data_IF_512713054776
#
_entry.id   IF_512713054776
#
_cell.length_a   1.000
_cell.length_b   1.000
_cell.length_c   1.000
_cell.angle_alpha   90.00
_cell.angle_beta   90.00
_cell.angle_gamma   90.00
#
_symmetry.space_group_name_H-M   'P 1'
#
loop_
_entity.id
_entity.type
_entity.pdbx_description
1 polymer ?
#
# COMPACT_ATOMS: atom_id res chain seq x y z
N UNK A 1 16.98 -31.50 -35.44
CA UNK A 1 15.81 -31.42 -35.56
C UNK A 1 15.39 -31.85 -34.22
N UNK A 2 14.99 -31.76 -33.47
CA UNK A 2 14.68 -31.55 -32.30
C UNK A 2 12.85 -32.55 -31.72
N UNK A 3 13.60 -33.69 -30.94
CA UNK A 3 12.37 -34.85 -30.72
C UNK A 3 11.84 -34.79 -29.55
N UNK A 4 11.81 -33.93 -29.57
CA UNK A 4 11.18 -33.75 -27.51
C UNK A 4 10.05 -33.34 -27.19
N UNK A 5 9.38 -33.31 -28.33
CA UNK A 5 7.67 -33.25 -28.88
C UNK A 5 6.55 -33.99 -28.63
N UNK A 6 7.03 -35.33 -28.15
CA UNK A 6 6.11 -36.37 -28.28
C UNK A 6 5.13 -36.65 -26.82
N UNK A 7 5.78 -36.41 -26.03
CA UNK A 7 5.50 -36.75 -24.26
C UNK A 7 4.83 -35.69 -23.29
N UNK A 8 4.36 -36.02 -22.50
CA UNK A 8 3.99 -34.85 -21.58
C UNK A 8 3.69 -35.68 -20.06
N UNK A 9 4.17 -35.09 -18.76
CA UNK A 9 3.31 -35.20 -17.75
C UNK A 9 2.08 -34.45 -17.66
N UNK A 10 1.15 -35.40 -16.75
CA UNK A 10 -0.08 -34.58 -16.68
C UNK A 10 -1.02 -35.82 -15.53
N UNK A 11 -1.88 -35.84 -14.85
CA UNK A 11 -2.61 -36.53 -13.64
C UNK A 11 -3.65 -37.34 -14.81
N UNK A 12 -3.23 -38.88 -14.38
CA UNK A 12 -4.08 -40.12 -15.39
C UNK A 12 -5.37 -39.65 -14.62
N UNK A 13 -6.36 -39.89 -15.08
CA UNK A 13 -7.65 -39.86 -14.90
C UNK A 13 -7.82 -41.61 -13.73
N UNK A 14 -7.50 -42.89 -14.34
CA UNK A 14 -7.33 -44.02 -14.18
C UNK A 14 -6.25 -44.12 -13.28
N UNK A 15 -5.26 -43.56 -13.04
CA UNK A 15 -4.41 -43.91 -12.22
C UNK A 15 -3.85 -43.26 -10.77
N UNK A 16 -4.83 -42.06 -10.71
CA UNK A 16 -5.15 -41.09 -9.85
C UNK A 16 -3.67 -39.94 -9.63
N UNK A 17 -2.68 -40.39 -10.37
CA UNK A 17 -1.19 -40.07 -10.07
C UNK A 17 -0.72 -39.34 -11.56
N UNK A 18 0.03 -38.78 -11.48
CA UNK A 18 0.81 -37.71 -12.20
C UNK A 18 2.05 -38.59 -13.78
N UNK A 19 1.52 -38.73 -14.08
CA UNK A 19 2.67 -39.99 -15.07
C UNK A 19 2.57 -39.77 -16.42
N UNK A 20 3.66 -39.81 -16.75
CA UNK A 20 4.02 -39.82 -18.54
C UNK A 20 3.20 -40.21 -19.28
N UNK A 21 2.55 -39.40 -20.16
CA UNK A 21 1.38 -39.79 -21.67
C UNK A 21 1.78 -39.31 -22.66
N UNK A 22 2.22 -40.24 -23.91
CA UNK A 22 1.99 -39.93 -25.27
C UNK A 22 1.23 -39.33 -25.80
N UNK A 23 1.28 -38.23 -26.81
CA UNK A 23 0.60 -36.95 -27.07
C UNK A 23 0.31 -37.76 -28.61
N UNK A 24 -1.17 -37.62 -28.54
CA UNK A 24 -1.78 -38.63 -29.63
C UNK A 24 -2.32 -37.27 -30.67
N UNK A 25 -2.64 -36.37 -29.90
CA UNK A 25 -3.42 -35.37 -31.38
C UNK A 25 -3.04 -34.18 -30.64
N UNK A 26 -2.75 -33.25 -31.38
CA UNK A 26 -2.81 -31.71 -30.41
C UNK A 26 -3.85 -30.40 -31.64
N UNK A 27 -4.92 -30.09 -31.17
CA UNK A 27 -5.42 -29.36 -32.22
C UNK A 27 -5.48 -28.10 -31.37
N UNK A 28 -5.54 -26.94 -32.06
CA UNK A 28 -5.90 -25.64 -32.06
C UNK A 28 -7.21 -25.15 -31.76
N UNK A 29 -7.78 -24.88 -30.81
CA UNK A 29 -9.09 -24.09 -30.35
C UNK A 29 -8.96 -23.00 -30.05
N UNK A 30 -9.18 -21.73 -30.87
CA UNK A 30 -9.37 -20.25 -29.71
C UNK A 30 -8.41 -19.90 -30.24
N UNK A 31 -7.90 -19.48 -28.75
CA UNK A 31 -6.50 -19.13 -28.24
C UNK A 31 -5.78 -19.96 -27.63
N UNK A 32 -6.22 -21.09 -27.39
CA UNK A 32 -5.24 -22.33 -26.36
C UNK A 32 -5.67 -23.56 -27.35
N UNK A 33 -4.94 -24.73 -26.63
CA UNK A 33 -4.93 -25.94 -27.33
C UNK A 33 -5.69 -27.44 -26.25
N UNK A 34 -5.78 -28.03 -27.20
CA UNK A 34 -6.99 -29.46 -26.83
C UNK A 34 -5.42 -30.70 -27.33
N UNK A 35 -5.00 -31.04 -26.29
CA UNK A 35 -4.05 -32.33 -26.67
C UNK A 35 -4.90 -33.40 -26.19
N UNK A 36 -5.10 -34.40 -27.15
CA UNK A 36 -5.38 -35.65 -26.51
C UNK A 36 -3.96 -36.46 -26.49
N UNK A 37 -4.00 -37.03 -25.35
CA UNK A 37 -2.53 -38.19 -24.76
C UNK A 37 -3.29 -39.25 -24.03
N UNK A 38 -2.19 -40.10 -24.03
CA UNK A 38 -2.56 -41.76 -24.31
C UNK A 38 -1.55 -42.27 -22.68
N UNK A 39 -2.18 -42.15 -21.66
CA UNK A 39 -0.93 -42.94 -20.37
C UNK A 39 -0.02 -43.64 -21.01
N UNK A 40 1.26 -44.06 -20.30
CA UNK A 40 2.06 -45.33 -20.68
C UNK A 40 1.70 -46.26 -20.02
N UNK A 41 1.01 -46.20 -18.83
CA UNK A 41 1.23 -47.05 -17.38
C UNK A 41 -0.25 -47.63 -17.80
N UNK A 42 -1.43 -47.23 -18.08
CA UNK A 42 -2.95 -47.58 -18.12
C UNK A 42 -3.03 -47.78 -19.50
N UNK A 43 -2.78 -46.92 -20.52
CA UNK A 43 -3.09 -47.23 -22.07
C UNK A 43 -4.72 -46.03 -22.10
N UNK A 44 -4.96 -45.10 -21.02
CA UNK A 44 -6.20 -44.85 -21.18
C UNK A 44 -6.20 -42.94 -22.08
N UNK A 45 -7.26 -43.41 -22.75
CA UNK A 45 -6.72 -41.90 -23.95
C UNK A 45 -7.95 -41.37 -23.17
N UNK A 46 -7.53 -39.69 -22.68
CA UNK A 46 -8.23 -38.40 -22.02
C UNK A 46 -7.57 -37.12 -23.15
N UNK A 47 -8.56 -36.05 -22.84
CA UNK A 47 -8.22 -35.05 -23.28
C UNK A 47 -7.82 -33.89 -22.37
N UNK A 48 -6.74 -33.06 -22.48
CA UNK A 48 -6.41 -32.27 -21.84
C UNK A 48 -6.70 -30.54 -22.61
N UNK A 49 -7.78 -29.90 -21.96
CA UNK A 49 -8.01 -28.38 -22.51
C UNK A 49 -6.88 -27.45 -21.97
N UNK A 50 -5.92 -27.11 -22.73
CA UNK A 50 -5.22 -26.06 -21.90
C UNK A 50 -5.27 -24.79 -22.89
N UNK A 51 -5.82 -23.83 -22.06
CA UNK A 51 -6.17 -22.63 -22.37
C UNK A 51 -5.67 -20.87 -21.84
N UNK A 52 -5.25 -20.47 -22.18
CA UNK A 52 -4.52 -18.90 -21.73
C UNK A 52 -5.86 -18.41 -20.98
N UNK A 53 -5.69 -18.10 -19.63
CA UNK A 53 -6.92 -16.81 -19.28
C UNK A 53 -6.64 -15.67 -19.93
N UNK A 54 -8.51 -15.42 -20.21
CA UNK A 54 -8.52 -14.00 -21.15
C UNK A 54 -8.34 -13.14 -20.29
N UNK A 55 -7.69 -12.27 -21.24
CA UNK A 55 -7.23 -10.73 -21.03
C UNK A 55 -9.01 -10.03 -20.88
N UNK A 56 -9.08 -9.14 -19.76
CA UNK A 56 -10.38 -8.12 -19.47
C UNK A 56 -9.71 -7.10 -19.39
N UNK A 57 -9.87 -5.85 -20.45
CA UNK A 57 -9.98 -4.50 -20.32
C UNK A 57 -11.02 -3.78 -18.94
N UNK A 58 -10.29 -3.78 -17.96
CA UNK A 58 -10.95 -2.92 -17.05
C UNK A 58 -10.59 -1.22 -17.11
N UNK A 59 -11.10 -0.36 -16.50
CA UNK A 59 -11.29 1.49 -16.57
C UNK A 59 -10.71 1.05 -14.70
N UNK A 60 -9.94 1.99 -15.24
CA UNK A 60 -9.16 2.64 -13.95
C UNK A 60 -9.31 4.02 -13.79
N UNK A 61 -9.52 4.30 -12.64
CA UNK A 61 -9.57 6.12 -12.49
C UNK A 61 -8.30 6.40 -11.63
N UNK A 62 -7.49 6.60 -11.78
CA UNK A 62 -6.01 6.98 -11.70
C UNK A 62 -5.63 8.20 -11.12
N UNK A 63 -5.77 8.42 -9.80
CA UNK A 63 -5.68 9.61 -9.31
C UNK A 63 -4.08 10.42 -8.43
N UNK A 64 -3.24 11.11 -9.01
CA UNK A 64 -1.97 11.43 -8.45
C UNK A 64 -2.39 12.74 -7.87
N UNK A 65 -2.33 13.02 -6.34
CA UNK A 65 -2.53 14.59 -5.78
C UNK A 65 -3.90 14.90 -6.29
N UNK A 66 -3.77 16.42 -6.93
CA UNK A 66 -4.42 17.02 -7.43
C UNK A 66 -5.40 16.37 -8.94
N UNK A 67 -4.84 15.58 -9.80
CA UNK A 67 -4.68 15.50 -11.35
C UNK A 67 -5.44 13.90 -10.95
N UNK A 68 -6.06 13.10 -12.01
CA UNK A 68 -6.94 11.84 -12.26
C UNK A 68 -6.62 12.36 -13.91
N UNK A 69 -6.49 10.51 -13.83
CA UNK A 69 -7.01 10.16 -15.63
C UNK A 69 -7.40 8.84 -15.52
N UNK A 70 -7.75 8.88 -16.83
CA UNK A 70 -8.44 7.44 -17.11
C UNK A 70 -7.23 6.37 -17.63
N UNK A 71 -7.38 5.36 -17.35
CA UNK A 71 -6.46 4.27 -18.04
C UNK A 71 -7.35 2.84 -18.14
N UNK A 72 -7.61 2.48 -19.01
CA UNK A 72 -8.10 1.00 -19.42
C UNK A 72 -7.14 -0.44 -19.32
N UNK A 73 -6.58 -1.11 -18.22
CA UNK A 73 -5.40 -1.59 -17.57
C UNK A 73 -5.78 -3.31 -18.24
N UNK A 74 -5.67 -4.44 -19.17
CA UNK A 74 -5.59 -5.65 -19.57
C UNK A 74 -5.06 -6.21 -18.08
N UNK A 75 -6.66 -6.89 -17.54
CA UNK A 75 -6.07 -8.29 -16.27
C UNK A 75 -6.63 -9.30 -16.44
N UNK A 76 -6.35 -10.22 -15.60
CA UNK A 76 -6.81 -11.63 -15.94
C UNK A 76 -7.81 -12.05 -15.31
N UNK A 77 -8.79 -12.89 -16.15
CA UNK A 77 -10.73 -12.95 -15.42
C UNK A 77 -10.49 -13.76 -14.25
N UNK A 78 -9.37 -14.66 -14.06
CA UNK A 78 -8.86 -14.97 -12.47
C UNK A 78 -8.61 -13.92 -11.52
N UNK A 79 -7.99 -13.01 -11.57
CA UNK A 79 -7.60 -11.94 -11.21
C UNK A 79 -8.80 -11.09 -9.99
N UNK A 80 -8.33 -12.11 -8.63
CA UNK A 80 -9.29 -11.03 -7.60
C UNK A 80 -8.61 -9.82 -6.70
N UNK A 81 -9.45 -8.49 -7.45
CA UNK A 81 -8.90 -7.65 -7.11
C UNK A 81 -9.75 -7.68 -5.41
N UNK A 82 -8.80 -6.64 -4.64
CA UNK A 82 -9.52 -6.04 -3.25
C UNK A 82 -8.95 -4.54 -3.35
N UNK A 83 -9.81 -4.10 -2.43
CA UNK A 83 -9.56 -2.75 -1.71
C UNK A 83 -8.26 -2.80 -1.23
N UNK A 84 -7.45 -1.72 -1.55
CA UNK A 84 -6.24 -1.81 -0.59
C UNK A 84 -4.95 -2.54 -1.19
N UNK A 85 -5.40 -3.51 -2.51
CA UNK A 85 -3.95 -4.07 -3.10
C UNK A 85 -3.76 -2.66 -4.43
N UNK A 86 -2.32 -3.21 -4.29
CA UNK A 86 -1.17 -2.34 -4.95
C UNK A 86 -0.38 -3.41 -6.28
N UNK A 87 -1.14 -2.81 -7.24
CA UNK A 87 -0.12 -2.96 -8.44
C UNK A 87 0.67 -1.46 -8.94
N UNK A 88 1.29 -1.88 -10.27
CA UNK A 88 2.55 -0.86 -11.05
C UNK A 88 1.86 -0.71 -12.09
N UNK A 89 1.53 0.42 -12.64
CA UNK A 89 1.49 1.24 -13.76
C UNK A 89 1.23 2.20 -14.14
N UNK A 90 2.32 2.30 -15.01
CA UNK A 90 3.34 3.60 -15.84
C UNK A 90 4.28 4.02 -14.65
N UNK A 91 5.43 2.92 -14.07
CA UNK A 91 6.53 3.13 -13.61
C UNK A 91 5.80 3.40 -12.17
N UNK A 92 4.81 3.40 -11.67
CA UNK A 92 4.50 4.18 -10.16
C UNK A 92 3.63 3.28 -9.81
N UNK A 93 3.55 3.10 -8.47
CA UNK A 93 2.89 2.39 -7.30
C UNK A 93 1.23 2.72 -7.50
N UNK A 94 -0.02 2.36 -7.32
CA UNK A 94 -0.84 2.56 -7.24
C UNK A 94 -1.73 1.64 -6.22
N UNK A 95 -2.15 2.05 -5.58
CA UNK A 95 -3.36 1.57 -4.32
C UNK A 95 -4.60 1.73 -4.86
N UNK A 96 -5.46 0.52 -4.63
CA UNK A 96 -7.02 0.34 -4.77
C UNK A 96 -7.40 1.31 -3.79
N UNK A 97 -8.37 2.09 -4.08
CA UNK A 97 -8.95 3.08 -2.98
C UNK A 97 -10.50 2.53 -2.91
N UNK A 98 -11.10 2.51 -3.97
CA UNK A 98 -12.62 1.84 -4.62
C UNK A 98 -13.16 0.89 -5.29
N UNK A 99 -13.60 -0.16 -5.44
CA UNK A 99 -14.67 -1.08 -6.58
C UNK A 99 -15.14 -0.68 -6.81
N UNK A 100 -15.70 -0.40 -8.02
CA UNK A 100 -16.84 -0.10 -8.28
C UNK A 100 -17.37 -1.15 -9.42
N UNK A 101 -18.89 -1.97 -9.07
CA UNK A 101 -19.67 -2.96 -9.79
C UNK A 101 -20.12 -2.13 -10.87
N UNK A 102 -19.96 -3.21 -12.25
CA UNK A 102 -21.15 -2.58 -13.04
C UNK A 102 -22.65 -2.47 -12.79
N UNK A 103 -23.27 -2.73 -12.00
CA UNK A 103 -24.21 -1.86 -11.15
C UNK A 103 -24.16 -0.69 -10.16
N UNK A 104 -22.89 0.21 -10.52
CA UNK A 104 -22.76 1.61 -9.45
C UNK A 104 -22.61 0.68 -7.88
N UNK A 105 -22.23 -0.01 -7.42
CA UNK A 105 -22.24 -0.45 -6.05
C UNK A 105 -21.09 -0.64 -5.70
N UNK A 106 -20.72 0.40 -4.21
CA UNK A 106 -19.23 -0.54 -4.29
C UNK A 106 -18.94 -1.38 -3.51
N UNK A 107 -17.96 -2.00 -3.72
CA UNK A 107 -17.36 -3.89 -2.92
C UNK A 107 -16.16 -3.85 -3.13
N UNK A 108 -15.60 -4.59 -1.51
CA UNK A 108 -14.44 -4.79 -1.07
C UNK A 108 -13.50 -5.64 -2.13
N UNK A 109 -14.25 -6.50 -2.98
CA UNK A 109 -13.21 -7.31 -3.41
C UNK A 109 -14.12 -7.96 -4.44
N UNK A 110 -13.33 -7.77 -5.96
CA UNK A 110 -14.20 -8.46 -6.90
C UNK A 110 -13.84 -8.96 -7.68
N UNK A 111 -13.92 -10.31 -8.46
CA UNK A 111 -13.69 -10.56 -10.28
C UNK A 111 -13.65 -9.38 -11.18
N UNK A 112 -12.89 -9.47 -12.13
CA UNK A 112 -13.20 -8.59 -13.45
C UNK A 112 -14.50 -8.52 -13.89
N UNK A 113 -15.03 -9.20 -14.26
CA UNK A 113 -16.42 -9.44 -15.11
C UNK A 113 -17.67 -8.60 -14.33
N UNK A 114 -17.13 -8.45 -12.59
CA UNK A 114 -18.33 -7.55 -12.21
C UNK A 114 -17.92 -6.26 -11.51
N UNK A 115 -16.54 -5.64 -12.52
CA UNK A 115 -16.26 -4.16 -11.94
C UNK A 115 -16.81 -3.60 -13.09
N UNK A 116 -16.70 -2.49 -12.73
CA UNK A 116 -17.16 -1.49 -13.57
C UNK A 116 -15.88 -0.63 -13.67
N UNK A 117 -15.29 0.09 -12.77
CA UNK A 117 -14.48 0.59 -12.51
C UNK A 117 -13.90 0.40 -11.29
N UNK A 118 -12.52 0.72 -11.09
CA UNK A 118 -11.46 0.79 -10.06
C UNK A 118 -11.05 2.08 -9.63
N UNK A 119 -11.20 2.64 -8.56
CA UNK A 119 -10.03 4.15 -8.29
C UNK A 119 -8.91 3.40 -7.42
N UNK A 120 -7.73 4.24 -7.94
CA UNK A 120 -6.77 3.83 -7.60
C UNK A 120 -6.20 5.50 -7.02
N UNK A 121 -5.21 5.57 -5.96
CA UNK A 121 -4.20 6.45 -5.64
C UNK A 121 -2.82 6.14 -5.81
N UNK A 122 -2.24 7.07 -6.16
CA UNK A 122 -0.39 6.90 -5.96
C UNK A 122 -0.12 6.73 -4.77
N UNK A 123 0.52 5.63 -4.70
CA UNK A 123 0.82 5.14 -3.09
C UNK A 123 2.69 5.00 -2.87
N UNK A 124 3.44 4.83 -4.36
CA UNK A 124 4.86 5.39 -3.51
C UNK A 124 5.20 6.56 -3.35
N UNK A 125 4.68 7.70 -3.75
CA UNK A 125 4.64 8.89 -2.72
C UNK A 125 3.55 9.55 -2.34
N UNK A 126 3.21 9.46 -0.75
CA UNK A 126 2.30 9.91 0.29
C UNK A 126 2.46 11.30 0.26
N UNK A 127 1.36 12.03 0.16
CA UNK A 127 1.14 13.42 0.28
C UNK A 127 0.43 13.55 1.56
N UNK A 128 1.20 14.06 2.41
CA UNK A 128 0.33 14.33 4.00
C UNK A 128 -0.01 15.73 4.22
N UNK A 129 -1.28 16.23 4.32
CA UNK A 129 -1.26 16.96 4.48
C UNK A 129 -0.81 17.95 6.00
N UNK A 130 -0.52 19.32 6.24
CA UNK A 130 0.00 19.67 7.21
C UNK A 130 -1.10 20.55 7.24
N UNK A 131 -0.99 20.89 8.96
CA UNK A 131 -1.52 22.28 9.30
C UNK A 131 -0.49 22.51 10.37
N UNK A 132 -0.09 23.86 10.40
CA UNK A 132 0.99 24.36 11.45
C UNK A 132 0.11 25.67 12.24
N UNK A 133 0.11 25.74 13.19
CA UNK A 133 -0.44 26.69 13.89
C UNK A 133 0.22 27.17 14.92
N UNK A 134 0.50 28.47 15.00
CA UNK A 134 1.30 29.10 15.74
C UNK A 134 0.27 30.58 16.15
N UNK A 135 0.15 30.60 17.79
CA UNK A 135 -0.83 31.70 18.65
C UNK A 135 -2.25 30.74 17.35
N UNK A 136 -2.56 32.44 17.41
CA UNK A 136 -3.82 32.37 16.42
C UNK A 136 -3.94 32.36 14.79
N UNK A 137 -2.53 31.87 14.36
CA UNK A 137 -2.41 32.18 12.93
C UNK A 137 -2.32 30.44 12.50
N UNK A 138 -2.96 29.82 11.44
CA UNK A 138 -2.61 28.89 11.10
C UNK A 138 -2.70 28.65 9.36
N UNK A 139 -1.26 27.81 8.99
CA UNK A 139 -0.83 27.78 7.91
C UNK A 139 -1.27 26.35 7.37
N UNK A 140 -1.51 26.07 5.98
CA UNK A 140 -1.38 24.83 5.27
C UNK A 140 -0.12 24.43 4.83
N UNK A 141 0.01 23.14 4.63
CA UNK A 141 1.63 22.81 3.76
C UNK A 141 1.17 21.20 3.54
N UNK A 142 2.29 20.92 2.78
CA UNK A 142 2.16 19.58 2.33
C UNK A 142 3.87 18.54 2.30
N UNK A 143 3.76 17.23 3.29
CA UNK A 143 5.20 16.86 3.30
C UNK A 143 4.54 15.67 2.40
N UNK A 144 5.52 15.45 1.90
CA UNK A 144 5.92 14.49 0.77
C UNK A 144 6.81 13.20 1.57
N UNK A 145 6.61 12.19 1.17
CA UNK A 145 7.22 10.98 2.03
C UNK A 145 6.72 9.52 1.61
N UNK A 146 7.72 8.58 1.78
CA UNK A 146 7.46 7.36 1.60
C UNK A 146 6.24 6.45 2.65
N UNK A 147 5.69 5.71 2.39
CA UNK A 147 4.24 5.08 2.41
C UNK A 147 4.36 4.59 4.15
N UNK A 148 5.33 3.99 4.57
CA UNK A 148 5.79 3.46 5.53
C UNK A 148 6.55 4.21 6.33
N UNK A 149 6.56 5.69 6.17
CA UNK A 149 7.47 6.58 6.81
C UNK A 149 6.38 6.91 8.30
N UNK A 150 6.99 6.51 9.21
CA UNK A 150 5.87 6.50 10.90
C UNK A 150 6.41 7.85 11.54
N UNK A 151 4.88 8.60 11.62
CA UNK A 151 4.66 9.90 12.62
C UNK A 151 4.13 9.41 13.66
N UNK A 152 4.47 10.03 14.76
CA UNK A 152 4.32 9.92 16.23
C UNK A 152 3.33 11.08 16.58
N UNK A 153 2.23 10.93 17.16
CA UNK A 153 1.48 12.28 18.14
C UNK A 153 2.49 12.20 19.35
N UNK A 154 2.43 13.55 18.88
CA UNK A 154 3.77 14.45 20.50
C UNK A 154 4.88 14.58 19.88
N UNK A 155 5.55 13.24 18.93
CA UNK A 155 6.89 13.42 18.48
C UNK A 155 6.96 15.29 17.77
N UNK A 156 8.28 15.16 17.73
CA UNK A 156 9.43 17.18 17.12
C UNK A 156 9.81 16.28 15.69
N UNK A 157 9.24 16.69 14.56
CA UNK A 157 9.32 16.75 13.18
C UNK A 157 9.84 18.17 12.90
N UNK A 158 11.03 17.77 11.52
CA UNK A 158 10.99 19.22 10.76
C UNK A 158 10.65 19.14 9.63
N UNK A 159 9.99 20.73 9.13
CA UNK A 159 9.48 20.88 8.54
C UNK A 159 9.78 22.28 7.80
N UNK A 160 10.60 22.98 6.43
CA UNK A 160 10.40 24.17 6.22
C UNK A 160 11.55 24.12 6.94
N UNK A 161 12.29 23.77 7.58
CA UNK A 161 13.90 24.11 8.11
C UNK A 161 13.83 24.55 9.56
N UNK A 162 12.11 24.48 10.50
CA UNK A 162 11.71 24.80 11.23
C UNK A 162 11.55 23.44 12.12
N UNK A 163 11.23 23.21 13.47
CA UNK A 163 10.96 22.36 14.29
C UNK A 163 9.44 22.48 14.55
N UNK A 164 8.77 21.08 14.64
CA UNK A 164 7.63 21.71 14.98
C UNK A 164 7.05 20.21 16.02
N UNK A 165 5.94 20.27 16.62
CA UNK A 165 5.51 19.33 17.53
C UNK A 165 4.05 18.50 16.62
N UNK A 166 4.35 17.76 16.91
CA UNK A 166 2.66 16.58 16.35
C UNK A 166 1.64 16.86 17.72
N UNK A 167 0.54 17.86 17.35
CA UNK A 167 -0.27 17.60 17.98
C UNK A 167 -0.95 16.87 18.00
N UNK A 168 -1.88 16.60 16.57
CA UNK A 168 -2.65 15.38 16.24
C UNK A 168 -2.22 15.03 15.22
N UNK A 169 -2.72 13.63 14.69
CA UNK A 169 -2.54 12.95 13.51
C UNK A 169 -4.55 12.55 13.35
N UNK A 170 -4.35 13.27 11.96
CA UNK A 170 -6.22 13.03 11.02
C UNK A 170 -5.94 11.36 10.66
N UNK A 171 -6.82 10.58 10.75
CA UNK A 171 -6.41 9.26 9.87
C UNK A 171 -8.12 8.89 9.20
N UNK A 172 -8.46 8.14 8.46
CA UNK A 172 -9.61 8.05 7.24
C UNK A 172 -10.94 7.86 8.97
N UNK A 173 -10.12 7.16 10.20
CA UNK A 173 -10.81 6.77 11.60
C UNK A 173 -11.18 8.21 12.58
N UNK A 174 -10.80 9.11 12.23
CA UNK A 174 -10.05 10.44 12.94
C UNK A 174 -9.64 10.83 13.47
N UNK A 175 -9.61 11.76 14.45
CA UNK A 175 -8.21 12.92 15.13
C UNK A 175 -7.31 11.64 16.10
N UNK A 176 -6.90 11.70 16.53
CA UNK A 176 -6.07 10.69 17.57
C UNK A 176 -4.43 12.09 17.84
N UNK A 177 -4.59 11.86 19.59
CA UNK A 177 -3.64 12.53 20.04
C UNK A 177 -2.40 11.46 20.84
N UNK A 178 -2.18 10.12 20.21
CA UNK A 178 -1.32 9.57 20.45
C UNK A 178 -1.19 8.55 19.52
N UNK A 179 -0.54 7.77 19.82
CA UNK A 179 -0.04 6.68 18.70
C UNK A 179 1.05 6.72 17.58
N UNK A 180 1.00 5.59 16.67
CA UNK A 180 1.99 5.83 15.35
C UNK A 180 0.99 5.44 14.60
N UNK A 181 1.57 6.28 13.51
CA UNK A 181 0.87 5.44 12.25
C UNK A 181 1.56 6.07 10.85
N UNK A 182 1.62 5.18 10.13
CA UNK A 182 2.15 4.79 8.66
C UNK A 182 1.88 5.99 7.70
N UNK A 183 2.35 6.24 6.96
CA UNK A 183 2.10 8.08 6.43
C UNK A 183 0.80 7.76 5.48
N UNK A 184 1.04 6.39 4.61
CA UNK A 184 -0.45 5.92 3.43
C UNK A 184 -1.86 6.09 4.60
N UNK A 185 -1.84 6.20 6.26
CA UNK A 185 -3.11 6.19 6.92
C UNK A 185 -3.38 7.57 7.34
N UNK A 186 -3.07 8.51 7.13
CA UNK A 186 -2.37 9.56 7.57
C UNK A 186 -3.49 10.97 6.34
N UNK A 187 -4.54 11.70 7.01
CA UNK A 187 -5.05 12.39 6.14
C UNK A 187 -4.59 13.70 5.98
N UNK A 188 -4.08 14.21 7.82
CA UNK A 188 -3.46 15.36 7.95
C UNK A 188 -2.62 15.53 9.47
N UNK A 189 -1.50 16.02 9.55
CA UNK A 189 -1.08 16.41 11.09
C UNK A 189 -1.17 17.65 10.93
N UNK A 190 -1.83 17.59 12.52
CA UNK A 190 -1.71 19.20 13.00
C UNK A 190 -0.32 19.58 13.78
N UNK A 191 0.71 20.67 13.49
CA UNK A 191 2.16 21.17 14.10
C UNK A 191 1.61 22.09 14.70
N UNK A 192 2.29 22.01 16.04
CA UNK A 192 2.44 23.82 17.48
C UNK A 192 3.68 23.61 17.26
N UNK A 193 4.04 24.80 17.61
CA UNK A 193 5.39 24.97 18.33
C UNK A 193 5.94 24.18 19.14
N UNK A 194 7.35 23.55 19.20
CA UNK A 194 7.50 22.99 20.21
C UNK A 194 7.24 23.29 21.70
N UNK A 195 7.05 22.71 22.99
CA UNK A 195 7.20 23.10 24.39
C UNK A 195 8.82 24.09 24.07
N UNK A 196 8.96 25.45 24.90
CA UNK A 196 10.10 25.63 25.06
C UNK A 196 11.16 25.20 25.93
N UNK A 197 12.36 24.79 25.68
CA UNK A 197 13.15 24.56 26.26
C UNK A 197 13.10 24.70 27.98
N UNK A 198 13.28 24.24 28.36
CA UNK A 198 12.73 23.99 29.93
C UNK A 198 13.99 25.04 30.83
N UNK A 199 13.74 26.26 31.19
CA UNK A 199 13.80 27.45 31.94
C UNK A 199 15.06 26.80 32.57
N UNK A 200 16.44 27.16 32.75
CA UNK A 200 17.65 27.13 33.65
C UNK A 200 16.56 27.54 34.95
N UNK A 201 16.89 26.94 36.11
CA UNK A 201 16.35 27.30 37.36
C UNK A 201 17.05 28.81 38.05
N UNK A 202 16.33 29.81 37.82
CA UNK A 202 16.88 30.84 38.14
C UNK A 202 16.81 31.12 39.76
N UNK A 203 16.11 30.85 40.71
CA UNK A 203 16.27 30.73 42.15
C UNK A 203 16.83 29.85 42.74
N UNK A 204 17.93 30.61 44.12
CA UNK A 204 18.39 29.22 44.83
C UNK A 204 16.98 27.91 45.60
N UNK A 205 15.81 28.51 45.75
CA UNK A 205 15.12 27.46 45.87
C UNK A 205 14.75 26.89 44.82
N UNK A 206 14.31 26.71 43.38
CA UNK A 206 14.50 26.11 42.18
C UNK A 206 15.72 25.43 42.09
N UNK A 207 16.97 25.96 42.13
CA UNK A 207 17.91 24.98 41.79
C UNK A 207 18.32 24.06 42.89
N UNK A 208 17.99 24.19 44.32
CA UNK A 208 18.57 23.35 45.24
C UNK A 208 17.12 21.89 44.49
N UNK A 209 15.96 22.27 44.30
CA UNK A 209 14.85 21.44 43.72
C UNK A 209 15.50 20.77 42.35
N UNK A 210 16.12 21.38 41.69
CA UNK A 210 16.59 20.52 40.15
C UNK A 210 17.38 19.92 40.86
N UNK A 211 18.52 20.12 41.69
CA UNK A 211 19.90 18.90 41.92
C UNK A 211 19.02 17.85 42.66
N UNK A 212 18.64 18.31 43.79
CA UNK A 212 17.66 16.86 44.29
C UNK A 212 17.04 16.18 43.48
N UNK A 213 16.58 16.71 42.00
CA UNK A 213 16.10 15.67 41.17
C UNK A 213 16.92 15.24 40.36
N UNK A 214 18.46 15.31 40.33
CA UNK A 214 19.39 14.79 39.51
C UNK A 214 19.21 15.34 38.31
N UNK A 215 18.71 16.80 38.23
CA UNK A 215 18.61 17.53 36.82
C UNK A 215 19.85 18.85 36.61
N UNK A 216 20.78 18.66 37.54
CA UNK A 216 21.66 19.42 37.39
C UNK A 216 23.31 18.66 37.62
N UNK A 217 23.94 18.88 36.72
CA UNK A 217 25.31 17.95 36.90
C UNK A 217 26.66 18.59 37.48
N UNK A 218 26.53 20.03 37.01
CA UNK A 218 27.67 21.38 37.59
C UNK A 218 27.01 21.92 38.55
N UNK A 219 26.98 22.60 39.37
CA UNK A 219 25.91 23.26 40.21
C UNK A 219 26.26 24.98 41.08
N UNK A 220 27.35 25.42 40.08
CA UNK A 220 27.94 26.62 41.46
C UNK A 220 27.21 27.68 41.33
N UNK A 221 26.91 28.57 42.57
CA UNK A 221 25.83 29.44 43.24
C UNK A 221 25.81 30.47 41.84
N UNK A 222 24.84 31.15 41.55
CA UNK A 222 24.66 32.12 40.66
C UNK A 222 25.12 33.50 40.93
N UNK A 223 25.63 34.30 39.79
CA UNK A 223 25.99 35.28 39.80
C UNK A 223 25.45 36.55 40.06
N UNK A 224 25.48 37.66 40.98
CA UNK A 224 24.26 38.38 41.29
C UNK A 224 24.71 39.23 40.67
N UNK A 225 23.44 39.76 39.74
CA UNK A 225 23.58 40.74 38.97
C UNK A 225 23.02 41.61 39.86
#
# INVERSE_FOLDING_TARGET
MDSSETSCFAICPTCESEKEHEIVRKREVGSGLDVKIRCYDCSIVHKIHIRPNKGIKLAFLLSDGPTSSNAKIEVDDDEMFRVDDIFEHDDKLWRINTIESTHKKFMRKSLPERIGRITAIRFDEVRVKVTMTEGDVSSSGLIICEPDRVFTAGSIIEYEGEKWRIRSINTSRGSTLRGKFDAYKIKRLYLQPPPPPRKAPKTSRERRQAWKEGKLGYNPNPEKK
#
